data_IF_766892840831
#
_entry.id   IF_766892840831
#
_cell.length_a   1.000
_cell.length_b   1.000
_cell.length_c   1.000
_cell.angle_alpha   90.00
_cell.angle_beta   90.00
_cell.angle_gamma   90.00
#
_symmetry.space_group_name_H-M   'P 1'
#
loop_
_entity.id
_entity.type
_entity.pdbx_description
1 polymer ?
#
# COMPACT_ATOMS: atom_id res chain seq x y z
N UNK A 1 -1.12 -10.92 16.91
CA UNK A 1 -0.27 -10.88 16.66
C UNK A 1 0.31 -9.41 17.03
N UNK A 2 1.80 -9.96 17.70
CA UNK A 2 2.59 -8.70 18.21
C UNK A 2 3.96 -8.52 17.42
N UNK A 3 3.69 -8.87 16.60
CA UNK A 3 5.13 -8.81 15.32
C UNK A 3 4.56 -7.58 14.29
N UNK A 4 6.03 -7.17 13.98
CA UNK A 4 5.86 -6.13 12.87
C UNK A 4 6.31 -7.09 11.64
N UNK A 5 5.62 -6.64 10.03
CA UNK A 5 6.60 -6.73 8.96
C UNK A 5 7.54 -5.75 8.31
N UNK A 6 8.50 -5.99 8.09
CA UNK A 6 9.05 -5.41 6.93
C UNK A 6 8.58 -4.74 5.51
N UNK A 7 8.10 -5.85 5.27
CA UNK A 7 7.50 -5.55 4.20
C UNK A 7 5.75 -6.13 4.29
N UNK A 8 4.77 -5.65 3.14
CA UNK A 8 3.60 -5.92 3.55
C UNK A 8 2.72 -5.58 1.98
N UNK A 9 2.62 -6.83 1.36
CA UNK A 9 2.56 -6.82 -0.25
C UNK A 9 0.91 -7.15 -0.47
N UNK A 10 0.23 -6.01 -0.93
CA UNK A 10 -1.17 -5.68 -1.11
C UNK A 10 -1.68 -5.89 -2.83
N UNK A 11 -2.34 -7.11 -2.92
CA UNK A 11 -3.27 -7.34 -4.29
C UNK A 11 -4.64 -7.04 -4.15
N UNK A 12 -5.31 -6.26 -3.70
CA UNK A 12 -6.54 -6.40 -3.64
C UNK A 12 -7.71 -6.79 -5.47
N UNK A 13 -8.69 -7.43 -4.98
CA UNK A 13 -9.63 -7.42 -5.82
C UNK A 13 -10.08 -6.14 -7.18
N UNK A 14 -9.64 -5.89 -8.45
CA UNK A 14 -10.14 -4.64 -9.26
C UNK A 14 -10.88 -3.91 -8.58
N UNK A 15 -12.49 -4.93 -8.08
CA UNK A 15 -13.26 -3.44 -7.72
C UNK A 15 -13.11 -2.84 -6.33
N UNK A 16 -12.09 -3.77 -5.42
CA UNK A 16 -11.80 -2.72 -4.19
C UNK A 16 -11.91 -1.73 -4.60
N UNK A 17 -12.79 -0.71 -3.72
CA UNK A 17 -12.45 1.04 -3.77
C UNK A 17 -11.94 1.35 -2.36
N UNK A 18 -11.77 0.34 -1.42
CA UNK A 18 -11.16 1.21 0.26
C UNK A 18 -10.00 0.54 0.24
N UNK A 19 -9.08 1.09 -0.52
CA UNK A 19 -7.69 0.66 -0.56
C UNK A 19 -7.43 1.35 0.90
N UNK A 20 -7.81 2.56 0.89
CA UNK A 20 -7.70 3.64 2.05
C UNK A 20 -7.71 3.59 3.53
N UNK A 21 -8.63 2.48 3.61
CA UNK A 21 -8.80 1.78 5.18
C UNK A 21 -8.12 0.66 4.98
N UNK A 22 -7.25 -0.21 4.17
CA UNK A 22 -6.69 -1.11 4.64
C UNK A 22 -5.09 -0.47 5.26
N UNK A 23 -4.83 1.22 4.25
CA UNK A 23 -3.67 1.85 4.45
C UNK A 23 -3.61 2.11 6.08
N UNK A 24 -4.67 2.96 6.38
CA UNK A 24 -5.06 3.54 7.58
C UNK A 24 -4.92 2.17 8.91
N UNK A 25 -5.64 0.96 8.71
CA UNK A 25 -5.41 0.19 9.28
C UNK A 25 -3.73 -0.23 9.57
N UNK A 26 -3.20 -0.07 8.66
CA UNK A 26 -1.80 -0.53 8.60
C UNK A 26 -0.99 0.30 9.82
N UNK A 27 -1.71 1.53 9.42
CA UNK A 27 -0.82 2.66 10.62
C UNK A 27 -1.39 2.53 11.55
N UNK A 28 -2.91 2.18 11.76
CA UNK A 28 -3.35 2.22 13.21
C UNK A 28 -2.78 0.89 14.29
N UNK A 29 -3.14 -0.04 13.45
CA UNK A 29 -2.25 -1.29 14.26
C UNK A 29 -1.04 -1.51 14.16
N UNK A 30 -0.27 -0.28 13.69
CA UNK A 30 1.68 -0.02 13.83
C UNK A 30 2.15 -1.87 13.88
N UNK A 31 1.65 -2.28 12.25
CA UNK A 31 1.95 -3.65 11.80
C UNK A 31 3.63 -3.57 11.39
N UNK A 32 3.76 -2.63 10.72
CA UNK A 32 4.66 -1.57 9.47
C UNK A 32 5.70 -1.73 10.21
N UNK A 33 7.11 -1.67 10.07
CA UNK A 33 8.63 -1.40 11.09
C UNK A 33 8.77 -0.15 10.26
N UNK A 34 9.58 0.16 11.03
CA UNK A 34 9.58 2.40 10.67
C UNK A 34 10.26 2.34 8.99
N UNK A 35 11.10 1.46 8.60
CA UNK A 35 11.76 1.44 7.51
C UNK A 35 11.07 0.19 6.36
N UNK A 36 10.07 -0.33 6.99
CA UNK A 36 9.22 -0.79 6.07
C UNK A 36 8.61 -0.70 4.96
N UNK A 37 7.82 -1.58 3.76
CA UNK A 37 7.41 -1.05 2.67
C UNK A 37 5.70 -1.71 2.38
N UNK A 38 5.34 -0.69 1.97
CA UNK A 38 3.71 -1.58 1.80
C UNK A 38 3.81 -1.40 -0.31
N UNK A 39 3.80 -2.37 -0.87
CA UNK A 39 3.63 -2.46 -2.39
C UNK A 39 1.95 -2.93 -2.55
N UNK A 40 1.43 -1.84 -3.20
CA UNK A 40 0.65 -2.33 -3.91
C UNK A 40 0.52 -2.45 -4.98
N UNK A 41 -0.10 -3.71 -5.75
CA UNK A 41 -0.65 -3.66 -7.09
C UNK A 41 -1.86 -3.70 -7.51
N UNK A 42 -1.89 -3.18 -8.32
CA UNK A 42 -3.22 -2.21 -8.69
C UNK A 42 -3.12 -2.42 -10.72
N UNK A 43 -4.55 -2.32 -11.05
CA UNK A 43 -4.58 -2.04 -12.57
C UNK A 43 -4.22 -0.48 -12.81
N UNK A 44 -3.60 -0.38 -13.96
CA UNK A 44 -2.47 1.16 -14.09
C UNK A 44 -4.18 2.24 -14.15
N UNK A 45 -4.92 2.05 -14.64
CA UNK A 45 -6.25 3.01 -14.75
C UNK A 45 -6.99 3.28 -13.28
N UNK A 46 -6.65 2.67 -12.59
CA UNK A 46 -7.08 3.05 -10.96
C UNK A 46 -6.52 3.95 -10.26
N UNK A 47 -7.39 4.41 -9.71
CA UNK A 47 -7.06 5.88 -8.87
C UNK A 47 -7.22 5.26 -7.35
N UNK A 48 -6.28 5.51 -6.53
CA UNK A 48 -6.56 5.27 -4.77
C UNK A 48 -5.65 6.51 -4.47
N UNK A 49 -7.03 7.19 -3.22
CA UNK A 49 -6.31 8.11 -2.40
C UNK A 49 -5.68 7.32 -1.30
N UNK A 50 -4.61 7.58 -1.08
CA UNK A 50 -4.06 7.03 0.58
C UNK A 50 -3.70 7.98 1.28
N UNK A 51 -3.79 7.59 2.41
CA UNK A 51 -3.66 8.48 3.77
C UNK A 51 -2.36 9.27 4.14
N UNK A 52 -2.29 10.40 4.25
CA UNK A 52 -0.83 11.28 4.23
C UNK A 52 -0.02 10.81 5.12
N UNK A 53 -0.11 9.54 5.80
CA UNK A 53 0.53 8.83 6.72
C UNK A 53 1.62 8.09 6.12
N UNK A 54 1.19 7.63 4.37
CA UNK A 54 2.24 6.74 4.21
C UNK A 54 2.64 8.00 2.76
N UNK A 55 4.02 7.40 2.63
CA UNK A 55 4.68 8.41 1.28
C UNK A 55 4.48 7.59 0.14
N UNK A 56 4.52 7.52 -1.29
CA UNK A 56 4.83 7.17 -2.53
C UNK A 56 6.10 7.17 -2.62
N UNK A 57 6.82 6.17 -2.84
CA UNK A 57 8.26 6.57 -3.29
C UNK A 57 8.66 5.91 -3.96
N UNK A 58 8.12 5.14 -4.91
CA UNK A 58 8.38 4.52 -6.26
C UNK A 58 6.96 3.99 -7.21
N UNK A 59 6.81 4.09 -8.40
CA UNK A 59 5.78 3.57 -9.06
C UNK A 59 6.28 3.17 -10.35
N UNK A 60 5.93 1.50 -10.80
CA UNK A 60 6.36 1.16 -11.70
C UNK A 60 5.10 0.25 -12.62
N UNK A 61 5.23 1.02 -13.84
CA UNK A 61 3.67 0.02 -14.58
C UNK A 61 4.54 -0.75 -15.60
N UNK A 62 4.02 -1.73 -15.58
CA UNK A 62 3.88 -3.32 -16.43
C UNK A 62 2.60 -3.31 -17.23
N UNK A 63 3.02 -3.05 -18.40
CA UNK A 63 1.08 -3.95 -19.41
C UNK A 63 0.11 -2.75 -18.69
N UNK A 64 -0.59 -3.56 -18.63
CA UNK A 64 -1.93 -2.90 -17.66
C UNK A 64 -2.13 -2.78 -16.34
N UNK A 65 -0.93 -3.18 -15.50
CA UNK A 65 -0.97 -3.33 -14.00
C UNK A 65 0.06 -2.19 -13.74
N UNK A 66 0.01 -1.56 -12.37
CA UNK A 66 1.43 -0.79 -11.60
C UNK A 66 1.29 -1.20 -10.48
N UNK A 67 2.62 -1.09 -10.00
CA UNK A 67 3.12 -1.69 -8.73
C UNK A 67 3.78 -0.32 -7.78
N UNK A 68 3.33 0.03 -7.02
CA UNK A 68 3.12 1.34 -6.10
C UNK A 68 3.82 1.00 -4.78
N UNK A 69 4.85 1.50 -4.51
CA UNK A 69 5.34 1.45 -3.18
C UNK A 69 5.57 2.79 -2.16
N UNK A 70 4.80 2.24 -0.62
CA UNK A 70 5.19 3.05 -0.38
C UNK A 70 5.69 2.89 1.45
N UNK A 71 5.93 3.78 1.89
CA UNK A 71 6.43 3.84 3.27
C UNK A 71 5.59 4.67 4.25
N UNK A 72 6.31 4.78 5.39
CA UNK A 72 5.58 5.88 6.71
C UNK A 72 6.11 6.88 5.98
N UNK A 73 5.25 8.11 6.40
CA UNK A 73 6.44 9.38 6.51
C UNK A 73 6.24 9.88 7.49
#
# INVERSE_FOLDING_TARGET
>A
LNGKFDLIFLDPPYKEKNINIIFQNIKEKQILTKNGLVILHRNKKTFDEITNDFLEIDKRVYGISKIIYFKLR
#
